data_IF_457903047718
#
_entry.id   IF_457903047718
#
_cell.length_a   1.000
_cell.length_b   1.000
_cell.length_c   1.000
_cell.angle_alpha   90.00
_cell.angle_beta   90.00
_cell.angle_gamma   90.00
#
_symmetry.space_group_name_H-M   'P 1'
#
loop_
_entity.id
_entity.type
_entity.pdbx_description
1 polymer ?
#
# COMPACT_ATOMS: atom_id res chain seq x y z
N UNK A 1 -21.23 2.78 2.60
CA UNK A 1 -21.19 4.56 3.12
C UNK A 1 -19.74 4.41 3.74
N UNK A 2 -19.05 4.84 2.25
CA UNK A 2 -17.48 5.18 2.66
C UNK A 2 -17.36 5.90 3.36
N UNK A 3 -16.37 6.14 4.87
CA UNK A 3 -15.77 7.58 5.22
C UNK A 3 -15.42 7.73 4.96
N UNK A 4 -15.18 9.32 5.62
CA UNK A 4 -14.58 10.68 4.68
C UNK A 4 -12.84 9.83 5.13
N UNK A 5 -12.57 8.90 5.74
CA UNK A 5 -10.66 8.38 6.01
C UNK A 5 -10.83 7.85 4.84
N UNK A 6 -11.88 6.80 4.36
CA UNK A 6 -11.67 6.18 2.86
C UNK A 6 -11.56 6.80 1.71
N UNK A 7 -12.60 7.70 1.57
CA UNK A 7 -12.39 9.04 0.46
C UNK A 7 -10.70 9.51 -0.02
N UNK A 8 -10.17 9.99 1.26
CA UNK A 8 -8.94 10.46 1.33
C UNK A 8 -8.11 9.58 1.16
N UNK A 9 -7.85 8.23 1.68
CA UNK A 9 -6.98 6.85 1.45
C UNK A 9 -7.24 6.76 -0.17
N UNK A 10 -8.15 6.68 -0.59
CA UNK A 10 -8.58 6.17 -2.32
C UNK A 10 -7.76 7.50 -2.84
N UNK A 11 -8.21 8.42 -2.60
CA UNK A 11 -7.74 9.56 -3.27
C UNK A 11 -6.05 9.19 -3.79
N UNK A 12 -5.54 8.83 -2.66
CA UNK A 12 -3.94 8.68 -2.54
C UNK A 12 -3.35 7.41 -3.08
N UNK A 13 -4.19 6.60 -3.57
CA UNK A 13 -4.44 5.15 -4.03
C UNK A 13 -3.40 5.03 -5.38
N UNK A 14 -3.19 5.83 -6.09
CA UNK A 14 -2.10 5.97 -7.29
C UNK A 14 -0.46 6.26 -6.54
N UNK A 15 -0.67 6.45 -5.36
CA UNK A 15 0.61 6.54 -4.74
C UNK A 15 1.62 8.00 -5.06
N UNK A 16 1.07 8.99 -5.62
CA UNK A 16 1.77 10.31 -6.00
C UNK A 16 1.38 11.20 -4.86
N UNK A 17 2.01 12.78 -5.26
CA UNK A 17 1.91 13.64 -3.95
C UNK A 17 0.68 14.19 -4.59
N UNK A 18 -0.45 14.51 -3.61
CA UNK A 18 -1.77 15.02 -3.98
C UNK A 18 -1.44 16.67 -3.15
N UNK A 19 -2.38 17.79 -3.49
CA UNK A 19 -2.48 18.99 -3.02
C UNK A 19 -3.16 18.75 -1.58
N UNK A 20 -3.34 18.89 -0.49
CA UNK A 20 -4.27 18.83 0.08
C UNK A 20 -5.83 19.89 -0.05
N UNK A 21 -5.55 20.82 -0.71
CA UNK A 21 -6.50 22.20 -1.00
C UNK A 21 -7.13 21.21 -1.85
N UNK A 22 -6.50 20.35 -2.79
CA UNK A 22 -7.37 19.68 -4.47
C UNK A 22 -8.18 18.56 -3.53
N UNK A 23 -7.38 18.00 -2.82
CA UNK A 23 -8.26 16.78 -2.02
C UNK A 23 -9.41 17.52 -0.97
N UNK A 24 -9.41 18.33 -0.95
CA UNK A 24 -10.03 18.69 0.31
C UNK A 24 -11.45 19.46 -0.16
N UNK A 25 -11.70 20.01 -1.58
CA UNK A 25 -12.21 20.40 -2.39
C UNK A 25 -12.88 19.62 -3.69
N UNK A 26 -12.07 18.40 -3.67
CA UNK A 26 -12.77 17.32 -4.48
C UNK A 26 -13.81 16.76 -4.02
N UNK A 27 -13.64 16.30 -2.54
CA UNK A 27 -13.71 15.41 -1.58
C UNK A 27 -15.20 16.33 -0.43
N UNK A 28 -15.35 17.55 -1.17
CA UNK A 28 -16.09 18.76 -0.54
C UNK A 28 -16.13 18.63 1.33
N UNK A 29 -14.75 18.55 1.87
CA UNK A 29 -14.38 18.42 3.14
C UNK A 29 -13.83 19.62 3.63
N UNK A 30 -14.37 20.03 4.60
CA UNK A 30 -14.47 21.42 5.62
C UNK A 30 -12.49 21.39 5.67
N UNK A 31 -11.64 22.41 5.27
CA UNK A 31 -10.18 21.98 5.72
C UNK A 31 -9.69 22.20 7.28
N UNK A 32 -10.85 22.43 8.00
CA UNK A 32 -10.53 21.81 9.65
C UNK A 32 -10.31 20.72 9.93
N UNK A 33 -12.08 19.58 9.10
CA UNK A 33 -11.57 18.35 9.47
C UNK A 33 -10.38 17.34 8.63
N UNK A 34 -10.76 18.02 7.32
CA UNK A 34 -9.56 17.23 6.84
C UNK A 34 -7.52 17.69 7.46
N UNK A 35 -7.48 18.44 7.97
CA UNK A 35 -6.11 18.96 8.52
C UNK A 35 -6.10 17.66 9.66
N UNK A 36 -7.29 16.99 10.27
CA UNK A 36 -7.37 16.82 11.60
C UNK A 36 -7.11 14.90 11.33
N UNK A 37 -7.97 15.07 9.95
CA UNK A 37 -7.55 13.69 9.71
C UNK A 37 -6.14 13.57 8.63
N UNK A 38 -6.22 14.25 8.58
CA UNK A 38 -4.45 14.17 7.49
C UNK A 38 -3.53 13.92 8.79
N UNK A 39 -3.31 15.03 10.26
CA UNK A 39 -2.71 14.67 11.18
C UNK A 39 -3.20 13.20 11.43
N UNK A 40 -3.99 12.68 11.69
CA UNK A 40 -4.09 11.53 12.75
C UNK A 40 -3.29 10.16 11.45
N UNK A 41 -3.76 10.82 10.14
CA UNK A 41 -3.29 9.61 9.73
C UNK A 41 -1.51 9.68 9.08
N UNK A 42 -1.38 10.96 9.39
CA UNK A 42 0.52 11.10 9.45
C UNK A 42 0.79 10.46 10.91
N UNK A 43 0.04 10.59 11.95
CA UNK A 43 0.64 9.81 12.93
C UNK A 43 0.56 8.60 13.54
N UNK A 44 -0.08 8.01 12.29
CA UNK A 44 -0.52 6.66 11.89
C UNK A 44 0.47 6.04 11.26
N UNK A 45 1.61 6.62 10.67
CA UNK A 45 2.43 6.77 9.77
C UNK A 45 1.82 6.05 8.14
N UNK A 46 0.32 6.14 7.74
CA UNK A 46 -0.74 5.62 6.61
C UNK A 46 -0.52 6.39 6.04
N UNK A 47 0.12 7.86 6.27
CA UNK A 47 0.59 9.13 5.01
C UNK A 47 1.87 9.78 5.48
N UNK A 48 2.43 10.09 4.17
CA UNK A 48 3.54 11.32 4.16
C UNK A 48 3.52 12.35 4.24
N UNK A 49 3.37 13.79 4.98
CA UNK A 49 2.76 14.62 4.87
C UNK A 49 4.18 16.14 4.66
N UNK A 50 4.04 16.63 3.40
CA UNK A 50 5.30 17.48 3.02
C UNK A 50 4.63 19.55 3.75
N UNK A 51 5.22 19.42 4.59
CA UNK A 51 4.22 20.61 4.85
C UNK A 51 4.94 21.97 4.39
N UNK A 52 6.21 21.77 3.53
CA UNK A 52 6.81 22.99 2.78
C UNK A 52 5.77 23.04 1.10
N UNK A 53 5.65 22.04 0.91
CA UNK A 53 4.65 21.98 -0.25
C UNK A 53 3.47 21.67 0.27
N UNK A 54 2.49 21.97 1.33
CA UNK A 54 1.73 21.37 1.64
C UNK A 54 0.97 19.89 0.32
N UNK A 55 1.67 19.25 0.50
CA UNK A 55 1.58 17.83 -0.22
C UNK A 55 1.53 16.61 1.22
N UNK A 56 0.31 15.72 0.17
CA UNK A 56 0.04 14.57 0.85
C UNK A 56 0.66 12.96 0.26
N UNK A 57 0.93 12.44 0.80
CA UNK A 57 1.46 10.40 -0.49
C UNK A 57 0.85 9.53 0.50
N UNK A 58 0.33 8.41 0.06
CA UNK A 58 0.01 7.44 0.73
C UNK A 58 1.41 7.07 1.06
N UNK A 59 1.66 6.64 2.38
CA UNK A 59 2.98 6.10 2.89
C UNK A 59 3.18 4.75 2.43
N UNK A 60 4.40 4.03 1.94
CA UNK A 60 4.71 2.56 1.47
C UNK A 60 5.32 1.99 2.26
N UNK A 61 6.12 2.87 3.38
CA UNK A 61 6.90 2.03 4.38
C UNK A 61 6.42 0.53 4.50
N UNK A 62 4.86 0.86 4.83
CA UNK A 62 4.76 -1.27 4.58
C UNK A 62 4.58 -1.88 3.54
N UNK A 63 5.06 -1.88 2.54
CA UNK A 63 4.86 -2.41 1.45
C UNK A 63 6.35 -2.43 0.65
N UNK A 64 6.78 -3.57 0.69
CA UNK A 64 8.59 -3.57 0.14
C UNK A 64 8.87 -3.74 -1.23
N UNK A 65 7.09 -4.58 -1.71
CA UNK A 65 7.11 -4.52 -3.04
C UNK A 65 6.35 -3.56 -3.58
N UNK A 66 7.23 -2.20 -3.80
CA UNK A 66 6.01 -1.97 -4.79
C UNK A 66 5.57 -2.17 -6.17
N UNK A 67 4.32 -1.66 -5.74
CA UNK A 67 2.93 -2.61 -6.68
C UNK A 67 2.92 -0.97 -7.69
N UNK A 68 3.65 -1.03 -8.92
CA UNK A 68 3.25 0.44 -9.75
C UNK A 68 1.79 -0.26 -10.06
N UNK A 69 1.03 0.23 -9.79
CA UNK A 69 -0.29 0.09 -10.53
C UNK A 69 -0.39 1.39 -11.11
N UNK A 70 0.30 1.57 -12.06
CA UNK A 70 0.43 2.34 -13.29
C UNK A 70 -0.60 1.52 -14.42
N UNK A 71 -2.14 1.58 -14.32
CA UNK A 71 -3.27 1.05 -14.88
C UNK A 71 -2.91 2.44 -16.05
N UNK A 72 -2.33 2.09 -17.00
CA UNK A 72 -2.91 3.53 -18.59
C UNK A 72 -3.89 2.66 -18.64
N UNK A 73 -5.01 3.66 -18.37
CA UNK A 73 -6.37 3.46 -19.24
C UNK A 73 -6.21 4.13 -20.95
N UNK A 74 -6.69 3.26 -21.27
CA UNK A 74 -7.60 2.22 -22.16
C UNK A 74 -7.05 1.80 -23.66
N UNK A 75 -6.28 1.74 -24.18
CA UNK A 75 -5.86 1.53 -26.07
C UNK A 75 -5.16 0.19 -26.26
N UNK A 76 -6.01 -0.73 -27.16
CA UNK A 76 -4.48 -1.69 -27.06
C UNK A 76 -4.75 -3.18 -26.39
N UNK A 77 -5.40 -4.27 -26.77
CA UNK A 77 -5.80 -5.33 -25.74
C UNK A 77 -4.65 -6.31 -26.23
N UNK A 78 -3.46 -6.49 -25.52
CA UNK A 78 -3.08 -7.22 -24.92
C UNK A 78 -3.57 -7.99 -23.30
N UNK A 79 -3.55 -9.24 -23.32
CA UNK A 79 -4.24 -9.99 -22.44
C UNK A 79 -3.61 -9.51 -20.88
N UNK A 80 -4.21 -8.79 -19.90
CA UNK A 80 -4.11 -8.20 -18.57
C UNK A 80 -3.05 -9.66 -18.17
N UNK A 81 -1.94 -9.27 -18.03
CA UNK A 81 -1.34 -10.22 -17.12
C UNK A 81 -1.76 -10.01 -15.92
N UNK A 82 -2.52 -10.92 -15.42
CA UNK A 82 -2.88 -10.60 -13.90
C UNK A 82 -1.93 -11.47 -12.66
N UNK A 83 -1.40 -10.33 -11.90
CA UNK A 83 -0.34 -10.44 -11.29
C UNK A 83 -0.89 -10.60 -10.11
N UNK A 84 -0.82 -12.33 -9.41
CA UNK A 84 -1.21 -12.08 -8.10
C UNK A 84 0.08 -11.73 -7.14
N UNK A 85 -0.69 -10.94 -6.36
CA UNK A 85 -0.12 -10.08 -5.09
C UNK A 85 -0.95 -10.65 -3.75
N UNK A 86 0.02 -11.28 -3.04
CA UNK A 86 -0.22 -11.41 -1.40
C UNK A 86 0.49 -11.42 -0.31
N UNK A 87 0.24 -10.78 0.82
CA UNK A 87 1.34 -10.92 1.78
C UNK A 87 0.45 -12.79 3.03
N UNK A 88 1.79 -12.87 3.39
CA UNK A 88 1.90 -14.03 4.83
C UNK A 88 2.71 -13.52 5.68
N UNK A 89 2.18 -13.73 6.54
CA UNK A 89 2.86 -13.90 8.28
C UNK A 89 3.05 -14.97 8.67
N UNK A 90 4.16 -15.53 8.49
CA UNK A 90 5.04 -16.89 9.00
C UNK A 90 5.44 -16.72 10.35
N UNK A 91 4.59 -16.50 11.39
CA UNK A 91 4.88 -17.05 13.42
C UNK A 91 6.20 -17.38 13.12
N UNK A 92 6.97 -16.92 14.27
CA UNK A 92 8.24 -17.58 14.88
C UNK A 92 8.39 -19.26 15.13
N UNK A 93 9.38 -19.78 14.43
CA UNK A 93 9.30 -21.59 14.84
C UNK A 93 8.16 -22.32 13.50
N UNK A 94 7.54 -21.66 13.01
CA UNK A 94 6.10 -22.44 12.48
C UNK A 94 6.81 -22.76 10.45
N UNK A 95 6.46 -23.49 10.01
CA UNK A 95 6.62 -23.92 8.56
C UNK A 95 4.83 -23.79 8.12
N UNK A 96 5.74 -23.02 6.51
CA UNK A 96 4.41 -22.26 5.65
C UNK A 96 4.81 -23.85 4.63
N UNK A 97 3.93 -24.07 4.05
CA UNK A 97 3.92 -24.81 2.40
C UNK A 97 2.92 -23.74 1.11
N UNK A 98 3.79 -23.70 0.70
CA UNK A 98 3.19 -23.06 -0.64
C UNK A 98 3.62 -23.89 -1.65
N UNK A 99 2.68 -24.58 -2.44
CA UNK A 99 2.45 -25.25 -3.84
C UNK A 99 3.84 -25.95 -3.47
N UNK A 100 4.97 -26.55 -3.99
CA UNK A 100 6.12 -27.55 -3.77
C UNK A 100 7.05 -27.36 -3.05
N UNK A 101 6.90 -25.39 -2.37
CA UNK A 101 7.81 -25.03 -1.83
C UNK A 101 7.81 -24.67 -0.43
N UNK A 102 8.82 -25.12 1.00
CA UNK A 102 8.86 -25.77 2.21
C UNK A 102 9.38 -24.04 2.90
N UNK A 103 9.05 -23.28 3.05
CA UNK A 103 8.91 -22.04 3.90
C UNK A 103 9.36 -22.38 5.42
N UNK A 104 10.24 -22.36 6.05
CA UNK A 104 10.20 -22.23 7.32
C UNK A 104 11.01 -21.07 8.17
N UNK A 105 10.01 -20.66 9.39
CA UNK A 105 10.77 -19.16 9.98
C UNK A 105 11.38 -19.50 11.09
N UNK A 106 12.98 -19.58 10.95
CA UNK A 106 13.94 -20.07 12.40
C UNK A 106 14.09 -18.62 12.98
N UNK A 107 13.56 -17.60 12.91
CA UNK A 107 13.44 -16.66 13.58
C UNK A 107 12.86 -16.74 14.67
N UNK A 108 13.19 -15.82 15.85
CA UNK A 108 12.43 -15.41 16.72
C UNK A 108 11.24 -14.13 16.98
N UNK A 109 11.46 -13.89 15.78
CA UNK A 109 10.42 -13.03 14.91
C UNK A 109 9.24 -13.69 14.47
N UNK A 110 7.73 -12.57 14.03
CA UNK A 110 7.07 -13.32 13.05
C UNK A 110 7.75 -12.66 12.23
N UNK A 111 7.76 -13.38 10.69
CA UNK A 111 8.20 -12.65 9.53
C UNK A 111 6.92 -12.42 8.86
N UNK A 112 6.77 -11.44 7.59
CA UNK A 112 6.25 -11.13 6.97
C UNK A 112 6.38 -11.66 5.39
N UNK A 113 6.09 -12.05 4.87
CA UNK A 113 6.31 -12.30 3.26
C UNK A 113 5.13 -11.75 2.32
N UNK A 114 5.96 -11.00 1.51
CA UNK A 114 5.21 -9.99 0.48
C UNK A 114 5.39 -10.92 -0.66
N UNK A 115 4.65 -11.30 -1.41
CA UNK A 115 4.73 -12.17 -2.77
C UNK A 115 4.21 -11.37 -3.82
N UNK A 116 4.98 -11.33 -5.18
CA UNK A 116 4.39 -10.99 -6.43
C UNK A 116 4.89 -12.06 -7.41
N UNK A 117 3.48 -12.31 -8.41
CA UNK A 117 3.69 -13.40 -9.18
C UNK A 117 2.59 -13.43 -10.55
N UNK A 118 3.25 -13.00 -11.63
CA UNK A 118 2.89 -13.07 -13.14
C UNK A 118 3.31 -14.10 -13.64
N UNK A 119 3.25 -13.98 -15.40
CA UNK A 119 3.52 -14.80 -16.44
C UNK A 119 5.38 -14.39 -16.05
N UNK A 120 5.93 -13.68 -15.87
CA UNK A 120 7.77 -13.02 -15.95
C UNK A 120 7.82 -13.57 -14.78
N UNK A 121 8.12 -12.64 -13.63
CA UNK A 121 8.19 -12.56 -12.48
C UNK A 121 7.74 -13.16 -11.30
N UNK A 122 8.47 -14.04 -10.51
CA UNK A 122 8.21 -14.42 -9.32
C UNK A 122 8.85 -13.82 -7.83
N UNK A 123 8.42 -12.80 -7.08
CA UNK A 123 9.25 -12.50 -6.28
C UNK A 123 8.65 -12.21 -4.71
N UNK A 124 9.52 -12.86 -4.34
CA UNK A 124 9.25 -12.75 -2.99
C UNK A 124 10.14 -11.96 -1.89
N UNK A 125 9.45 -10.38 -1.13
CA UNK A 125 9.83 -9.86 -0.39
C UNK A 125 9.93 -9.93 0.95
N UNK A 126 10.70 -10.37 1.88
CA UNK A 126 11.05 -10.72 3.46
C UNK A 126 11.15 -9.44 4.18
N UNK A 127 10.26 -9.36 5.11
CA UNK A 127 10.28 -7.95 6.10
C UNK A 127 10.20 -8.63 7.57
N UNK A 128 10.49 -7.88 8.59
CA UNK A 128 10.56 -7.79 10.15
C UNK A 128 9.03 -7.21 10.38
N UNK A 129 8.00 -7.78 10.83
CA UNK A 129 6.85 -6.82 11.50
C UNK A 129 7.70 -5.97 12.33
N UNK A 130 7.07 -4.39 12.31
CA UNK A 130 7.84 -3.75 12.86
C UNK A 130 7.16 -3.90 14.15
#
# INVERSE_FOLDING_TARGET
MSTKLEKIIDALKDNVWHNIDEITQKLEIPKDKAQKVIQFLTEADLIQHNPATNQIKLNQNWKTLIINQQETTPENQTPQQTTAVGTIIIPQQQTLLIQCTRITNLTDNSLELEIRINKKINEIAINKIK
#
